data_IF_073697964050
#
_entry.id   IF_073697964050
#
_cell.length_a   1.000
_cell.length_b   1.000
_cell.length_c   1.000
_cell.angle_alpha   90.00
_cell.angle_beta   90.00
_cell.angle_gamma   90.00
#
_symmetry.space_group_name_H-M   'P 1'
#
loop_
_entity.id
_entity.type
_entity.pdbx_description
1 polymer ?
#
# COMPACT_ATOMS: atom_id res chain seq x y z
N UNK A 1 -59.06 -27.28 -12.22
CA UNK A 1 -57.86 -26.63 -11.52
C UNK A 1 -56.46 -26.90 -11.90
N UNK A 2 -56.28 -26.03 -12.17
CA UNK A 2 -55.10 -25.85 -12.79
C UNK A 2 -53.99 -25.34 -11.33
N UNK A 3 -53.35 -26.63 -11.12
CA UNK A 3 -52.52 -26.23 -9.64
C UNK A 3 -51.38 -26.11 -10.11
N UNK A 4 -50.97 -24.24 -9.83
CA UNK A 4 -50.10 -23.74 -10.03
C UNK A 4 -48.86 -24.07 -9.36
N UNK A 5 -48.44 -25.62 -9.12
CA UNK A 5 -47.29 -24.86 -8.09
C UNK A 5 -46.29 -23.63 -8.36
N UNK A 6 -46.49 -22.82 -7.65
CA UNK A 6 -45.62 -21.74 -6.88
C UNK A 6 -44.41 -22.73 -6.59
N UNK A 7 -43.36 -23.23 -7.55
CA UNK A 7 -42.28 -23.62 -7.10
C UNK A 7 -41.43 -23.00 -5.53
N UNK A 8 -41.78 -23.24 -4.09
CA UNK A 8 -41.42 -22.70 -3.69
C UNK A 8 -39.69 -22.25 -3.67
N UNK A 9 -38.91 -20.99 -3.29
CA UNK A 9 -37.90 -20.60 -3.52
C UNK A 9 -37.22 -21.31 -2.24
N UNK A 10 -36.23 -22.18 -2.73
CA UNK A 10 -35.31 -22.66 -1.66
C UNK A 10 -33.58 -22.68 -2.15
N UNK A 11 -33.14 -23.17 -1.46
CA UNK A 11 -31.33 -22.93 -2.19
C UNK A 11 -31.21 -24.12 -2.16
N UNK A 12 -30.29 -24.40 -3.39
CA UNK A 12 -29.63 -25.71 -4.00
C UNK A 12 -28.23 -25.77 -3.60
N UNK A 13 -27.82 -24.59 -3.36
CA UNK A 13 -26.29 -24.84 -3.12
C UNK A 13 -26.01 -23.98 -1.73
N UNK A 14 -25.50 -24.26 -1.19
CA UNK A 14 -24.73 -23.36 0.35
C UNK A 14 -23.62 -23.36 0.52
N UNK A 15 -22.42 -22.64 0.81
CA UNK A 15 -21.07 -22.35 0.97
C UNK A 15 -20.83 -21.47 2.01
N UNK A 16 -20.41 -21.96 3.17
CA UNK A 16 -19.78 -21.00 3.94
C UNK A 16 -18.32 -20.73 3.78
N UNK A 17 -17.74 -18.93 3.87
CA UNK A 17 -16.24 -18.21 3.84
C UNK A 17 -15.50 -19.24 4.84
N UNK A 18 -14.38 -19.19 4.25
CA UNK A 18 -13.42 -19.99 5.20
C UNK A 18 -13.01 -19.59 6.72
N UNK A 19 -13.67 -18.35 7.03
CA UNK A 19 -14.19 -17.64 8.61
C UNK A 19 -15.56 -18.20 8.93
N UNK A 20 -15.97 -18.67 7.99
CA UNK A 20 -17.80 -19.14 8.40
C UNK A 20 -18.29 -17.62 8.48
N UNK A 21 -17.78 -16.25 8.31
CA UNK A 21 -18.77 -15.09 8.47
C UNK A 21 -19.49 -14.86 7.26
N UNK A 22 -19.62 -15.38 6.58
CA UNK A 22 -20.72 -14.70 5.64
C UNK A 22 -20.82 -16.84 4.94
N UNK A 23 -22.02 -16.57 4.42
CA UNK A 23 -22.88 -17.88 3.83
C UNK A 23 -23.21 -17.27 2.07
N UNK A 24 -22.40 -18.19 1.15
CA UNK A 24 -23.12 -17.70 -0.16
C UNK A 24 -24.09 -18.88 -0.75
N UNK A 25 -25.22 -18.72 -1.18
CA UNK A 25 -26.10 -19.76 -1.66
C UNK A 25 -26.63 -19.33 -2.79
N UNK A 26 -27.24 -20.29 -3.66
CA UNK A 26 -27.73 -20.05 -4.94
C UNK A 26 -28.87 -21.26 -4.83
N UNK A 27 -29.94 -20.35 -5.41
CA UNK A 27 -31.68 -20.97 -5.04
C UNK A 27 -31.99 -20.87 -6.77
N UNK A 28 -32.91 -21.88 -6.66
CA UNK A 28 -33.70 -22.46 -7.79
C UNK A 28 -34.14 -22.10 -8.67
N UNK A 29 -33.91 -20.90 -9.33
CA UNK A 29 -34.30 -19.80 -9.21
C UNK A 29 -32.61 -19.22 -10.18
N UNK A 30 -31.55 -19.74 -9.77
CA UNK A 30 -30.25 -19.11 -10.13
C UNK A 30 -29.80 -18.00 -9.63
N UNK A 31 -31.06 -16.99 -8.48
CA UNK A 31 -30.28 -15.89 -7.84
C UNK A 31 -29.23 -16.77 -6.77
N UNK A 32 -28.14 -15.70 -6.85
CA UNK A 32 -26.98 -15.55 -5.95
C UNK A 32 -27.29 -14.75 -4.73
N UNK A 33 -27.07 -15.08 -3.37
CA UNK A 33 -27.83 -14.68 -2.20
C UNK A 33 -26.73 -14.85 -1.31
N UNK A 34 -25.67 -13.51 -0.62
CA UNK A 34 -24.67 -13.73 0.36
C UNK A 34 -25.29 -13.04 1.48
N UNK A 35 -24.97 -14.05 2.73
CA UNK A 35 -25.70 -13.88 3.99
C UNK A 35 -24.34 -13.31 4.88
N UNK A 36 -24.27 -12.48 5.85
CA UNK A 36 -23.77 -12.12 6.91
C UNK A 36 -23.82 -13.15 8.16
N UNK A 37 -23.27 -13.87 8.50
CA UNK A 37 -23.51 -14.84 10.19
C UNK A 37 -22.80 -14.02 10.55
N UNK A 38 -23.80 -13.92 11.98
CA UNK A 38 -23.07 -13.09 13.22
C UNK A 38 -22.25 -14.29 13.62
N UNK A 39 -21.08 -13.88 13.89
CA UNK A 39 -20.03 -14.97 14.72
C UNK A 39 -20.57 -15.58 15.78
N UNK A 40 -21.53 -15.14 16.73
CA UNK A 40 -22.21 -15.44 17.63
C UNK A 40 -23.39 -16.61 17.59
N UNK A 41 -23.99 -16.30 16.17
CA UNK A 41 -25.30 -17.08 15.93
C UNK A 41 -26.35 -16.54 16.07
N UNK A 42 -26.46 -15.44 16.64
CA UNK A 42 -27.86 -14.89 16.99
C UNK A 42 -27.20 -14.33 18.81
N UNK A 43 -26.40 -14.54 19.70
CA UNK A 43 -26.50 -14.57 20.69
C UNK A 43 -26.04 -13.02 21.00
N UNK A 44 -26.25 -11.90 21.70
CA UNK A 44 -25.37 -10.31 22.34
C UNK A 44 -24.09 -11.14 22.61
N UNK A 45 -23.49 -10.53 21.93
CA UNK A 45 -21.70 -10.78 22.43
C UNK A 45 -21.47 -9.15 23.26
N UNK A 46 -20.82 -9.06 24.18
CA UNK A 46 -20.21 -7.73 24.40
C UNK A 46 -18.97 -7.72 23.35
N UNK A 47 -19.06 -6.43 23.76
CA UNK A 47 -17.95 -5.80 23.06
C UNK A 47 -16.27 -6.54 22.91
N UNK A 48 -15.73 -6.62 24.13
CA UNK A 48 -14.76 -7.64 24.43
C UNK A 48 -14.48 -8.97 23.73
N UNK A 49 -15.32 -9.50 24.16
CA UNK A 49 -15.53 -10.94 23.27
C UNK A 49 -15.69 -11.14 22.31
N UNK A 50 -16.23 -10.04 21.49
CA UNK A 50 -16.37 -9.43 19.53
C UNK A 50 -14.86 -9.11 19.32
N UNK A 51 -14.50 -8.19 20.08
CA UNK A 51 -13.23 -8.22 19.49
C UNK A 51 -12.03 -9.26 19.55
N UNK A 52 -12.52 -9.97 20.48
CA UNK A 52 -11.41 -11.21 20.99
C UNK A 52 -11.46 -12.19 19.94
N UNK A 53 -12.80 -12.29 19.62
CA UNK A 53 -13.39 -13.60 18.53
C UNK A 53 -12.96 -12.54 17.21
N UNK A 54 -12.68 -11.63 16.75
CA UNK A 54 -12.44 -11.00 15.67
C UNK A 54 -11.03 -11.14 15.27
N UNK A 55 -10.63 -11.01 16.60
CA UNK A 55 -8.67 -10.77 16.67
C UNK A 55 -8.25 -12.15 16.34
N UNK A 56 -8.64 -13.51 16.78
CA UNK A 56 -8.48 -14.59 16.28
C UNK A 56 -8.54 -15.45 14.96
N UNK A 57 -9.54 -14.73 14.42
CA UNK A 57 -10.14 -15.41 12.69
C UNK A 57 -8.78 -14.25 11.94
N UNK A 58 -8.90 -13.07 11.99
CA UNK A 58 -7.43 -11.97 11.48
C UNK A 58 -6.31 -12.91 12.22
N UNK A 59 -5.80 -13.40 13.03
CA UNK A 59 -4.58 -14.08 13.38
C UNK A 59 -4.72 -15.77 12.17
N UNK A 60 -5.57 -15.92 12.24
CA UNK A 60 -5.70 -17.40 11.96
C UNK A 60 -5.62 -17.17 9.99
N UNK A 61 -6.37 -15.76 9.66
CA UNK A 61 -5.81 -15.58 8.12
C UNK A 61 -5.09 -15.13 7.70
N UNK A 62 -4.09 -14.46 8.89
CA UNK A 62 -2.63 -14.48 9.12
C UNK A 62 -1.63 -15.24 8.35
N UNK A 63 -1.87 -16.17 9.30
CA UNK A 63 -0.75 -17.69 9.46
C UNK A 63 -1.49 -18.19 7.80
N UNK A 64 -2.82 -18.93 7.53
CA UNK A 64 -3.03 -19.59 6.44
C UNK A 64 -3.21 -19.18 5.08
N UNK A 65 -3.36 -17.82 5.28
CA UNK A 65 -2.99 -17.00 3.91
C UNK A 65 -4.37 -17.04 3.52
N UNK A 66 -5.42 -16.90 4.11
CA UNK A 66 -6.97 -17.19 4.00
C UNK A 66 -7.79 -15.42 3.95
N UNK A 67 -8.20 -15.33 2.74
CA UNK A 67 -8.76 -13.88 2.77
C UNK A 67 -9.93 -13.16 3.32
N UNK A 68 -9.19 -12.94 4.31
CA UNK A 68 -10.06 -11.72 5.50
C UNK A 68 -11.61 -10.83 5.37
N UNK A 69 -11.56 -11.15 4.12
CA UNK A 69 -12.51 -10.12 3.61
C UNK A 69 -14.15 -10.02 4.35
N UNK A 70 -14.59 -11.34 4.84
CA UNK A 70 -15.55 -11.62 5.60
C UNK A 70 -15.62 -11.12 6.76
N UNK A 71 -14.48 -11.24 7.75
CA UNK A 71 -14.21 -10.59 8.67
C UNK A 71 -14.30 -8.97 8.55
N UNK A 72 -13.93 -8.61 7.47
CA UNK A 72 -13.91 -7.11 7.67
C UNK A 72 -15.49 -6.57 7.43
N UNK A 73 -16.87 -7.21 7.28
CA UNK A 73 -17.98 -7.45 7.21
C UNK A 73 -18.60 -7.31 8.91
N UNK A 74 -17.53 -7.46 9.71
CA UNK A 74 -18.02 -7.79 10.94
C UNK A 74 -17.71 -6.67 11.72
N UNK A 75 -16.71 -5.63 11.43
CA UNK A 75 -15.93 -4.95 11.83
C UNK A 75 -16.28 -3.71 12.44
N UNK A 76 -16.84 -3.31 13.42
CA UNK A 76 -17.47 -1.89 13.35
C UNK A 76 -16.33 -0.71 13.78
N UNK A 77 -16.45 0.69 13.14
CA UNK A 77 -15.88 1.41 13.08
C UNK A 77 -14.95 2.05 14.18
N UNK A 78 -15.59 1.90 15.86
CA UNK A 78 -15.28 1.69 16.96
C UNK A 78 -14.21 0.89 17.04
N UNK A 79 -14.34 -0.10 16.85
CA UNK A 79 -13.24 -1.42 16.44
C UNK A 79 -11.87 -1.63 16.28
N UNK A 80 -12.33 -0.41 14.93
CA UNK A 80 -11.04 -0.28 14.32
C UNK A 80 -9.30 -0.43 14.91
N UNK A 81 -9.51 0.74 15.95
CA UNK A 81 -8.08 1.33 16.18
C UNK A 81 -7.44 -0.24 17.96
N UNK A 82 -8.17 -0.57 18.40
CA UNK A 82 -8.12 -1.81 18.89
C UNK A 82 -7.80 -2.77 18.20
N UNK A 83 -8.65 -2.97 17.51
CA UNK A 83 -8.45 -4.21 16.49
C UNK A 83 -6.48 -4.45 15.86
N UNK A 84 -6.68 -2.84 14.99
CA UNK A 84 -5.00 -2.86 14.63
C UNK A 84 -3.90 -2.68 15.49
N UNK A 85 -4.08 -2.23 17.11
CA UNK A 85 -3.22 -2.60 17.56
C UNK A 85 -3.44 -3.52 18.48
N UNK A 86 -3.85 -4.43 18.83
CA UNK A 86 -4.20 -5.94 19.52
C UNK A 86 -3.43 -6.67 18.41
N UNK A 87 -3.46 -6.62 17.07
CA UNK A 87 -3.11 -7.47 15.94
C UNK A 87 -1.80 -7.11 15.93
N UNK A 88 -1.09 -5.64 15.97
CA UNK A 88 0.09 -5.27 15.79
C UNK A 88 0.97 -6.30 17.17
N UNK A 89 0.53 -6.19 18.10
CA UNK A 89 0.96 -6.83 19.62
C UNK A 89 1.37 -8.13 19.36
N UNK A 90 0.49 -8.73 18.97
CA UNK A 90 0.51 -10.48 18.50
C UNK A 90 1.34 -10.78 17.58
N UNK A 91 1.58 -9.94 16.64
CA UNK A 91 2.79 -9.85 15.61
C UNK A 91 3.95 -9.63 16.26
N UNK A 92 4.53 -8.35 16.84
CA UNK A 92 5.29 -8.30 17.64
C UNK A 92 5.65 -9.84 18.54
N UNK A 93 4.97 -9.89 19.40
CA UNK A 93 5.35 -11.00 20.07
C UNK A 93 5.87 -12.43 19.44
N UNK A 94 5.80 -12.36 18.05
CA UNK A 94 6.49 -13.61 17.14
C UNK A 94 7.73 -13.56 17.37
N UNK A 95 8.79 -14.35 16.74
CA UNK A 95 9.74 -14.72 16.29
C UNK A 95 10.33 -14.18 15.18
N UNK A 96 11.23 -13.46 14.60
CA UNK A 96 12.34 -12.96 13.67
C UNK A 96 12.12 -13.28 12.53
N UNK A 97 11.79 -14.77 12.62
CA UNK A 97 11.59 -15.46 11.51
C UNK A 97 10.47 -15.35 10.68
N UNK A 98 8.97 -15.46 11.62
CA UNK A 98 7.38 -15.65 11.64
C UNK A 98 7.38 -14.19 11.25
N UNK A 99 7.96 -13.06 11.73
CA UNK A 99 7.47 -11.31 11.53
C UNK A 99 7.88 -11.21 9.91
N UNK A 100 9.11 -11.87 9.46
CA UNK A 100 9.51 -11.53 8.81
C UNK A 100 8.80 -12.19 7.31
N UNK A 101 7.99 -13.56 7.46
CA UNK A 101 7.39 -14.20 6.45
C UNK A 101 5.90 -13.31 6.30
N UNK A 102 5.45 -12.28 7.50
CA UNK A 102 3.98 -12.51 7.93
C UNK A 102 4.21 -10.57 7.71
N UNK A 103 5.02 -10.12 7.43
CA UNK A 103 5.40 -8.97 7.50
C UNK A 103 4.41 -8.13 6.86
N UNK A 104 4.29 -7.92 5.83
CA UNK A 104 3.29 -7.82 4.25
C UNK A 104 2.19 -7.99 4.28
N UNK A 105 1.86 -9.23 5.09
CA UNK A 105 0.48 -9.63 5.57
C UNK A 105 -0.33 -8.66 6.30
N UNK A 106 0.63 -8.41 7.31
CA UNK A 106 0.22 -7.46 8.87
C UNK A 106 -0.04 -6.27 8.20
N UNK A 107 0.67 -5.88 7.62
CA UNK A 107 0.62 -4.41 6.72
C UNK A 107 -0.97 -4.35 5.60
N UNK A 108 -0.93 -4.92 5.27
CA UNK A 108 -1.89 -5.36 3.94
C UNK A 108 -3.59 -5.20 5.11
N UNK A 109 -3.42 -6.45 6.39
CA UNK A 109 -4.63 -6.37 7.18
C UNK A 109 -5.13 -4.72 7.69
N UNK A 110 -3.95 -4.22 8.67
CA UNK A 110 -3.72 -2.84 8.89
C UNK A 110 -4.49 -1.89 7.66
N UNK A 111 -4.07 -1.80 6.60
CA UNK A 111 -4.85 -1.16 5.83
C UNK A 111 -6.15 -1.47 5.68
N UNK A 112 -6.55 -2.64 5.38
CA UNK A 112 -7.55 -3.05 5.48
C UNK A 112 -8.58 -2.03 6.35
N UNK A 113 -8.53 -2.78 7.88
CA UNK A 113 -9.22 -2.05 9.01
C UNK A 113 -9.28 -0.86 9.20
N UNK A 114 -7.97 -0.02 8.38
CA UNK A 114 -7.88 1.29 8.82
C UNK A 114 -9.23 1.87 7.62
N UNK A 115 -9.62 1.44 6.58
CA UNK A 115 -10.46 2.02 5.83
C UNK A 115 -12.19 1.79 6.25
N UNK A 116 -12.43 0.85 6.85
CA UNK A 116 -13.89 0.71 7.69
C UNK A 116 -13.85 2.11 8.80
N UNK A 117 -13.28 2.94 9.30
CA UNK A 117 -13.08 4.34 10.18
C UNK A 117 -12.61 5.61 9.39
N UNK A 118 -13.77 6.67 9.42
CA UNK A 118 -12.59 7.99 8.50
C UNK A 118 -12.02 8.34 9.65
N UNK A 119 -11.74 8.21 10.61
CA UNK A 119 -10.70 8.72 11.72
C UNK A 119 -9.13 7.88 11.59
N UNK A 120 -9.43 6.83 10.95
CA UNK A 120 -7.92 6.28 10.46
C UNK A 120 -7.41 6.00 9.05
N UNK A 121 -8.55 6.37 7.90
CA UNK A 121 -8.00 6.94 6.49
C UNK A 121 -6.97 7.08 5.92
N UNK A 122 -5.95 8.41 6.53
CA UNK A 122 -5.42 8.77 6.62
C UNK A 122 -4.03 7.19 6.50
N UNK A 123 -4.17 6.89 7.73
CA UNK A 123 -3.09 5.96 8.25
C UNK A 123 -3.09 4.71 7.13
N UNK A 124 -4.80 4.40 6.40
CA UNK A 124 -4.87 3.17 5.51
C UNK A 124 -3.89 3.78 4.17
N UNK A 125 -3.54 5.13 3.87
CA UNK A 125 -2.91 5.52 2.70
C UNK A 125 -1.49 5.27 2.93
N UNK A 126 -1.11 5.34 3.77
CA UNK A 126 0.04 5.42 4.60
C UNK A 126 0.50 3.76 4.63
N UNK A 127 -0.04 3.06 5.05
CA UNK A 127 0.21 1.49 5.01
C UNK A 127 0.00 0.66 3.40
N UNK A 128 -0.72 1.56 2.61
CA UNK A 128 -0.56 1.38 0.65
C UNK A 128 0.96 1.81 0.49
N UNK A 129 1.01 3.19 1.11
CA UNK A 129 2.53 3.30 0.53
C UNK A 129 3.53 2.52 0.94
N UNK A 130 3.47 2.42 2.36
CA UNK A 130 4.49 0.73 2.83
C UNK A 130 4.77 -0.08 2.20
N UNK A 131 3.08 -0.50 1.62
CA UNK A 131 3.35 -1.96 1.31
C UNK A 131 4.00 -1.93 -0.17
N UNK A 132 3.86 -0.74 -1.23
CA UNK A 132 4.32 -0.16 -2.69
C UNK A 132 5.81 -0.03 -2.24
N UNK A 133 6.38 0.43 -1.35
CA UNK A 133 7.47 0.34 -0.69
C UNK A 133 8.05 -1.06 -0.76
N UNK A 134 7.87 -1.91 0.24
CA UNK A 134 8.48 -2.61 0.58
C UNK A 134 8.81 -3.52 -1.01
N UNK A 135 7.56 -3.60 -1.45
CA UNK A 135 7.30 -4.22 -3.28
C UNK A 135 8.78 -3.57 -4.16
N UNK A 136 8.68 -2.21 -4.19
CA UNK A 136 9.90 -1.44 -4.83
C UNK A 136 11.23 -1.96 -4.31
N UNK A 137 11.36 -1.80 -3.53
CA UNK A 137 12.67 -2.09 -2.37
C UNK A 137 12.83 -3.60 -2.73
N UNK A 138 12.01 -4.68 -2.68
CA UNK A 138 12.38 -5.68 -2.57
C UNK A 138 12.95 -6.15 -4.47
N UNK A 139 12.10 -5.74 -5.44
CA UNK A 139 12.38 -5.05 -6.74
C UNK A 139 14.10 -4.57 -7.18
N UNK A 140 13.87 -3.39 -6.43
CA UNK A 140 15.05 -2.94 -6.69
C UNK A 140 16.45 -3.37 -6.29
N UNK A 141 16.16 -4.02 -5.28
CA UNK A 141 17.45 -5.07 -4.38
C UNK A 141 17.82 -5.86 -5.31
N UNK A 142 16.47 -6.80 -5.47
CA UNK A 142 17.03 -7.84 -6.31
C UNK A 142 17.28 -8.21 -7.33
N UNK A 143 17.52 -6.98 -8.33
CA UNK A 143 18.37 -7.13 -9.03
C UNK A 143 19.68 -7.18 -8.81
N UNK A 144 20.28 -6.37 -7.80
CA UNK A 144 21.50 -6.37 -7.66
C UNK A 144 22.25 -7.92 -7.48
N UNK A 145 23.58 -7.75 -8.14
CA UNK A 145 24.25 -9.40 -8.18
C UNK A 145 25.69 -9.08 -7.78
N UNK A 146 25.88 -10.65 -7.16
CA UNK A 146 26.96 -10.65 -6.49
C UNK A 146 28.52 -10.33 -7.43
N UNK A 147 29.32 -10.04 -7.52
CA UNK A 147 30.53 -9.58 -8.08
C UNK A 147 31.28 -11.52 -7.89
N UNK A 148 31.43 -11.88 -7.03
CA UNK A 148 31.59 -13.36 -7.40
C UNK A 148 30.80 -14.66 -7.08
N UNK A 149 30.70 -15.34 -7.61
CA UNK A 149 29.44 -16.70 -7.49
C UNK A 149 30.01 -17.77 -6.71
N UNK A 150 30.75 -17.83 -6.06
CA UNK A 150 31.01 -18.77 -5.03
C UNK A 150 31.06 -18.26 -3.52
N UNK A 151 30.72 -16.85 -2.71
CA UNK A 151 30.97 -16.69 -1.79
C UNK A 151 30.25 -14.97 -1.63
N UNK A 152 29.44 -14.64 -0.95
CA UNK A 152 29.07 -15.51 0.69
C UNK A 152 27.56 -15.66 0.98
N UNK A 153 27.56 -15.71 2.60
CA UNK A 153 26.33 -15.99 3.34
C UNK A 153 25.34 -15.05 2.83
N UNK A 154 25.55 -13.65 2.78
CA UNK A 154 24.62 -12.28 2.30
C UNK A 154 24.54 -12.18 1.42
N UNK A 155 23.76 -11.61 0.68
CA UNK A 155 23.02 -11.09 -0.63
C UNK A 155 23.52 -9.54 -0.83
N UNK A 156 24.15 -8.83 -1.70
CA UNK A 156 23.93 -7.64 -2.04
C UNK A 156 23.27 -6.48 -1.36
N UNK A 157 21.94 -6.99 -1.22
CA UNK A 157 20.83 -6.51 -0.45
C UNK A 157 20.99 -5.96 0.26
N UNK A 158 20.83 -7.38 0.94
CA UNK A 158 21.59 -7.47 2.61
C UNK A 158 22.79 -6.57 3.29
N UNK A 159 23.70 -6.86 2.39
CA UNK A 159 25.08 -5.62 2.75
C UNK A 159 24.36 -4.60 2.48
N UNK A 160 23.73 -4.37 1.89
CA UNK A 160 23.53 -2.61 1.37
C UNK A 160 23.12 -2.28 2.73
N UNK A 161 21.60 -3.25 2.93
CA UNK A 161 20.97 -3.03 4.65
C UNK A 161 21.70 -2.63 5.65
N UNK A 162 22.76 -3.54 5.94
CA UNK A 162 23.48 -3.44 6.75
C UNK A 162 24.36 -2.31 6.94
N UNK A 163 24.85 -2.03 5.61
CA UNK A 163 25.69 -0.68 5.19
C UNK A 163 25.06 0.67 5.73
N UNK A 164 23.68 0.84 5.41
CA UNK A 164 23.02 1.98 5.28
C UNK A 164 22.26 1.78 6.84
N UNK A 165 22.44 0.87 7.67
CA UNK A 165 21.82 0.80 9.49
C UNK A 165 22.51 1.54 9.88
N UNK A 166 23.87 1.20 9.85
CA UNK A 166 25.30 1.35 10.79
C UNK A 166 25.80 2.85 9.95
N UNK A 167 25.77 3.35 8.77
CA UNK A 167 26.44 4.72 8.25
C UNK A 167 25.09 5.62 8.75
N UNK A 168 25.41 6.78 9.45
CA UNK A 168 24.96 7.94 10.10
C UNK A 168 25.62 9.33 9.17
N UNK A 169 26.05 9.28 8.16
CA UNK A 169 26.41 10.26 7.41
C UNK A 169 25.55 10.76 6.67
N UNK A 170 25.14 12.28 6.72
CA UNK A 170 24.06 12.79 5.66
C UNK A 170 24.61 13.17 4.62
N UNK A 171 25.75 12.89 3.61
CA UNK A 171 26.07 12.92 2.94
C UNK A 171 26.34 11.38 2.06
N UNK A 172 25.15 11.50 0.78
CA UNK A 172 25.00 9.94 0.10
C UNK A 172 26.47 9.58 -0.50
N UNK A 173 27.64 10.35 -0.96
CA UNK A 173 28.66 10.10 -1.63
C UNK A 173 29.55 9.42 -0.55
N UNK A 174 29.37 9.23 0.49
CA UNK A 174 30.24 9.00 1.38
C UNK A 174 29.67 7.60 1.78
N UNK A 175 28.36 7.56 2.37
CA UNK A 175 27.69 6.69 2.41
C UNK A 175 28.29 5.21 0.85
N UNK A 176 28.43 5.83 -0.07
CA UNK A 176 28.61 5.06 -1.58
C UNK A 176 30.05 4.25 -1.34
N UNK A 177 30.98 5.54 -0.60
CA UNK A 177 32.08 4.90 -0.59
C UNK A 177 32.42 3.15 0.29
N UNK A 178 31.82 3.24 0.87
CA UNK A 178 31.67 1.70 1.78
C UNK A 178 30.91 0.57 1.08
N UNK A 179 30.10 0.84 0.13
CA UNK A 179 29.75 -0.18 -0.86
C UNK A 179 30.34 -0.66 -2.06
N UNK A 180 30.43 -1.71 -2.19
CA UNK A 180 30.79 -2.13 -4.14
C UNK A 180 30.49 -1.96 -5.11
N UNK A 181 30.67 -1.02 -5.72
CA UNK A 181 29.64 -0.72 -7.07
C UNK A 181 29.84 -1.34 -8.17
N UNK A 182 30.45 -2.44 -8.24
CA UNK A 182 30.52 -3.50 -8.92
C UNK A 182 29.08 -4.16 -8.89
N UNK A 183 28.60 -4.46 -7.75
CA UNK A 183 27.42 -5.24 -7.14
C UNK A 183 26.08 -4.43 -8.36
N UNK A 184 26.21 -3.60 -8.65
CA UNK A 184 25.20 -2.09 -9.11
C UNK A 184 25.14 -2.56 -10.13
N UNK A 185 25.97 -2.53 -11.22
CA UNK A 185 25.69 -2.65 -12.47
C UNK A 185 24.67 -3.02 -13.22
N UNK A 186 23.97 -2.70 -13.98
CA UNK A 186 22.81 -3.25 -14.50
C UNK A 186 22.80 -2.25 -15.70
N UNK A 187 22.00 -3.04 -16.82
CA UNK A 187 21.74 -2.40 -18.18
C UNK A 187 20.82 -1.38 -18.12
N UNK A 188 21.11 -0.42 -18.62
CA UNK A 188 20.39 0.90 -19.09
C UNK A 188 18.67 0.72 -19.21
N UNK A 189 18.72 -0.76 -20.23
CA UNK A 189 17.17 -1.07 -20.35
C UNK A 189 16.58 -1.10 -19.03
N UNK A 190 16.78 -1.98 -18.66
CA UNK A 190 16.42 -2.58 -16.95
C UNK A 190 15.60 -1.06 -16.29
N UNK A 191 16.75 -0.19 -16.21
CA UNK A 191 16.22 1.09 -14.95
C UNK A 191 15.61 2.11 -16.12
N UNK A 192 15.85 2.36 -17.19
CA UNK A 192 14.61 2.93 -17.88
C UNK A 192 13.18 1.52 -17.92
N UNK A 193 13.20 0.72 -18.02
CA UNK A 193 11.87 0.40 -18.11
C UNK A 193 11.00 0.19 -16.37
N UNK A 194 11.80 0.79 -15.30
CA UNK A 194 11.76 0.61 -13.59
C UNK A 194 11.98 2.51 -13.10
N UNK A 195 12.05 3.36 -14.85
CA UNK A 195 12.07 4.73 -14.06
C UNK A 195 10.60 5.28 -13.28
N UNK A 196 9.81 4.47 -13.60
CA UNK A 196 8.53 5.19 -12.91
C UNK A 196 8.43 4.70 -11.55
N UNK A 197 9.24 3.76 -10.91
CA UNK A 197 8.80 2.86 -9.69
C UNK A 197 10.40 4.05 -9.05
N UNK A 198 11.56 4.18 -9.60
CA UNK A 198 12.32 4.61 -9.17
C UNK A 198 12.06 6.70 -9.14
N UNK A 199 11.54 7.10 -10.05
CA UNK A 199 10.50 8.68 -9.96
C UNK A 199 9.92 8.50 -8.83
N UNK A 200 8.85 7.47 -8.69
CA UNK A 200 7.54 7.47 -7.45
C UNK A 200 8.88 7.43 -6.21
N UNK A 201 10.09 6.67 -5.51
CA UNK A 201 10.77 6.83 -4.38
C UNK A 201 11.24 8.48 -4.33
N UNK A 202 11.90 9.02 -5.36
CA UNK A 202 11.97 10.53 -4.77
C UNK A 202 11.23 10.98 -4.90
N UNK A 203 9.88 11.36 -5.37
CA UNK A 203 8.58 11.59 -5.64
C UNK A 203 8.17 11.89 -4.15
N UNK A 204 7.84 10.26 -3.21
CA UNK A 204 7.58 9.80 -1.92
C UNK A 204 8.58 10.72 -1.10
N UNK A 205 9.87 10.89 -1.42
CA UNK A 205 10.83 11.12 -0.51
C UNK A 205 10.53 12.90 -0.24
N UNK A 206 10.37 13.67 -1.40
CA UNK A 206 10.05 15.03 -1.22
C UNK A 206 8.84 15.28 -0.68
N UNK A 207 7.80 14.01 -1.13
CA UNK A 207 6.72 14.75 -0.62
C UNK A 207 6.61 14.38 0.86
N UNK A 208 7.14 13.56 1.57
CA UNK A 208 6.89 13.20 3.06
C UNK A 208 7.98 14.30 3.78
N UNK A 209 8.98 14.79 3.20
CA UNK A 209 9.76 15.85 4.12
C UNK A 209 9.24 17.10 3.73
N UNK A 210 8.35 17.60 2.50
CA UNK A 210 7.84 19.01 2.70
C UNK A 210 6.61 18.97 3.61
N UNK A 211 6.51 17.59 3.85
CA UNK A 211 5.07 17.18 5.35
C UNK A 211 5.13 17.05 6.32
N UNK A 212 6.40 17.47 6.56
CA UNK A 212 6.84 17.60 7.89
C UNK A 212 6.79 18.42 8.84
N UNK A 213 6.83 19.50 8.18
CA UNK A 213 6.67 21.11 9.07
C UNK A 213 4.86 21.08 9.45
N UNK A 214 3.80 20.32 8.50
CA UNK A 214 2.69 20.04 8.31
C UNK A 214 2.30 19.75 9.45
N UNK A 215 2.45 18.70 10.58
CA UNK A 215 2.17 17.51 11.70
C UNK A 215 1.33 18.21 12.86
N UNK A 216 0.46 19.69 12.47
CA UNK A 216 -0.22 19.98 13.27
C UNK A 216 -1.78 19.19 13.59
N UNK A 217 -2.17 18.24 12.51
CA UNK A 217 -3.02 17.09 12.37
C UNK A 217 -2.78 15.37 12.31
N UNK A 218 -3.27 14.84 13.29
CA UNK A 218 -2.66 13.49 13.38
C UNK A 218 -3.49 12.47 12.07
N UNK A 219 -4.36 13.10 11.05
CA UNK A 219 -5.47 13.04 9.87
C UNK A 219 -4.56 13.07 8.81
N UNK A 220 -3.08 13.40 8.53
CA UNK A 220 -2.71 13.69 6.95
C UNK A 220 -1.84 12.57 6.54
N UNK A 221 -1.75 12.23 5.14
CA UNK A 221 -1.15 10.68 4.93
C UNK A 221 0.44 11.67 5.31
N UNK A 222 1.39 10.34 5.14
CA UNK A 222 2.32 10.45 5.69
C UNK A 222 3.16 10.78 6.92
N UNK A 223 1.91 10.61 7.48
CA UNK A 223 1.74 10.97 9.06
C UNK A 223 2.59 9.93 9.86
N UNK A 224 1.94 8.74 9.77
CA UNK A 224 2.84 7.49 10.90
C UNK A 224 3.45 7.21 9.51
N UNK A 225 3.81 7.68 8.81
CA UNK A 225 5.60 7.14 7.74
C UNK A 225 6.56 7.86 8.44
N UNK A 226 6.96 9.18 8.48
CA UNK A 226 7.35 10.09 9.49
C UNK A 226 8.20 9.41 10.57
N UNK A 227 7.14 8.87 11.43
CA UNK A 227 7.63 8.18 12.61
C UNK A 227 7.89 6.62 12.49
N UNK A 228 8.53 6.23 11.41
CA UNK A 228 8.68 4.42 11.02
C UNK A 228 10.01 4.58 10.56
N UNK A 229 11.14 4.53 11.84
CA UNK A 229 12.68 4.43 10.87
C UNK A 229 12.29 3.00 10.51
N UNK A 230 11.96 2.04 10.41
CA UNK A 230 11.96 1.26 9.23
C UNK A 230 11.79 1.25 7.96
N UNK A 231 10.55 1.96 7.75
CA UNK A 231 10.35 2.61 6.56
C UNK A 231 11.29 3.98 5.56
N UNK A 232 11.70 5.02 6.74
CA UNK A 232 12.85 5.55 6.40
C UNK A 232 13.81 4.81 6.26
N UNK A 233 14.44 4.18 6.85
CA UNK A 233 15.53 3.34 6.59
C UNK A 233 15.87 2.78 5.16
N UNK A 234 14.41 2.08 4.73
CA UNK A 234 14.26 1.53 3.77
C UNK A 234 13.94 2.82 2.33
N UNK A 235 14.02 3.83 2.65
CA UNK A 235 14.06 5.06 1.42
C UNK A 235 15.67 5.24 1.38
N UNK A 236 16.26 5.37 2.67
CA UNK A 236 17.21 5.87 2.37
C UNK A 236 18.42 4.58 1.38
N UNK A 237 18.62 3.26 1.94
CA UNK A 237 18.92 2.52 0.91
C UNK A 237 18.32 2.66 -0.64
N UNK A 238 17.41 2.51 -1.22
CA UNK A 238 16.71 2.80 -2.23
C UNK A 238 17.14 4.29 -2.91
N UNK A 239 17.84 5.30 -2.16
CA UNK A 239 18.42 6.33 -2.64
C UNK A 239 20.14 6.49 -2.75
N UNK A 240 20.16 5.75 -1.98
CA UNK A 240 21.97 5.12 -2.40
C UNK A 240 21.53 4.45 -3.35
N UNK A 241 21.05 2.99 -3.47
CA UNK A 241 20.92 2.62 -4.90
C UNK A 241 21.04 3.18 -5.81
N UNK A 242 19.69 4.09 -6.06
CA UNK A 242 19.26 5.58 -7.44
C UNK A 242 20.47 5.86 -7.44
N UNK A 243 21.09 6.57 -6.68
CA UNK A 243 22.29 7.54 -6.85
C UNK A 243 23.70 6.61 -7.64
N UNK A 244 23.96 5.55 -6.79
CA UNK A 244 24.91 4.80 -7.75
C UNK A 244 24.40 4.31 -8.96
N UNK A 245 23.54 4.10 -9.55
CA UNK A 245 22.76 3.81 -10.90
C UNK A 245 22.87 5.38 -11.63
N UNK A 246 22.62 6.48 -11.02
CA UNK A 246 22.64 7.77 -11.81
C UNK A 246 24.01 8.04 -11.70
N UNK A 247 24.99 7.95 -11.03
CA UNK A 247 26.14 7.95 -11.68
C UNK A 247 27.12 6.91 -12.84
N UNK A 248 26.10 6.04 -12.80
CA UNK A 248 26.36 4.98 -14.09
C UNK A 248 26.02 5.49 -14.93
N UNK A 249 24.78 5.82 -14.86
CA UNK A 249 23.42 5.49 -16.00
C UNK A 249 23.04 7.24 -15.30
N UNK A 250 23.19 8.06 -15.51
CA UNK A 250 22.14 9.61 -15.42
C UNK A 250 20.75 9.66 -15.71
N UNK A 251 20.55 9.02 -16.92
CA UNK A 251 18.74 9.16 -17.88
C UNK A 251 18.23 7.97 -16.45
N UNK A 252 18.46 7.22 -15.59
CA UNK A 252 17.50 6.53 -14.76
C UNK A 252 17.52 7.55 -13.39
N UNK A 253 17.84 8.95 -12.99
CA UNK A 253 17.68 9.57 -11.72
C UNK A 253 16.29 9.73 -11.75
N UNK A 254 15.24 10.11 -10.66
CA UNK A 254 14.33 11.04 -10.15
C UNK A 254 14.47 12.13 -10.93
N UNK A 255 13.59 12.84 -11.81
CA UNK A 255 13.74 13.89 -12.50
C UNK A 255 12.92 14.93 -11.49
N UNK A 256 13.35 15.84 -10.99
CA UNK A 256 12.79 16.89 -9.93
C UNK A 256 12.84 18.51 -10.53
N UNK A 257 11.57 19.24 -10.54
CA UNK A 257 11.11 20.64 -11.30
C UNK A 257 12.19 20.96 -10.19
N UNK A 258 13.55 21.88 -9.75
CA UNK A 258 13.91 22.37 -9.48
C UNK A 258 13.69 24.34 -9.39
N UNK A 259 13.98 25.20 -8.70
CA UNK A 259 13.81 26.73 -8.80
C UNK A 259 15.15 27.15 -9.54
N UNK A 260 16.41 26.12 -9.13
CA UNK A 260 17.66 25.80 -9.69
C UNK A 260 18.37 24.91 -10.89
N UNK A 261 19.16 25.09 -11.06
CA UNK A 261 19.77 23.94 -12.53
C UNK A 261 20.93 23.23 -11.94
N UNK A 262 21.56 24.35 -10.90
CA UNK A 262 22.94 23.36 -10.17
C UNK A 262 22.32 22.74 -8.54
N UNK A 263 21.54 22.64 -8.05
CA UNK A 263 21.14 22.54 -7.30
C UNK A 263 21.04 20.86 -7.10
N UNK A 264 21.66 19.87 -6.65
CA UNK A 264 21.99 18.50 -6.38
C UNK A 264 20.68 18.06 -5.41
N UNK A 265 19.46 17.96 -5.86
CA UNK A 265 18.36 17.78 -5.43
C UNK A 265 18.10 16.58 -4.27
N UNK A 266 18.92 15.27 -5.11
CA UNK A 266 19.18 13.79 -4.78
C UNK A 266 19.88 14.34 -3.30
N UNK A 267 20.97 14.95 -3.07
CA UNK A 267 21.81 14.84 -2.31
C UNK A 267 21.05 15.55 -1.20
N UNK A 268 20.29 17.37 -1.34
CA UNK A 268 19.83 17.77 -0.39
C UNK A 268 18.46 16.57 0.75
N UNK A 269 17.91 15.54 -0.85
CA UNK A 269 16.69 14.73 0.15
C UNK A 269 17.17 13.88 0.88
N UNK A 270 18.55 13.52 0.76
CA UNK A 270 18.87 12.21 1.02
C UNK A 270 19.51 12.89 2.73
N UNK A 271 20.46 13.54 2.71
CA UNK A 271 20.26 14.54 4.11
C UNK A 271 19.49 14.65 4.99
N UNK A 272 18.25 15.29 4.46
CA UNK A 272 17.24 15.61 5.69
C UNK A 272 16.57 14.13 5.75
N UNK A 273 16.67 13.17 4.85
CA UNK A 273 16.15 12.36 5.29
C UNK A 273 16.89 11.26 6.42
N UNK A 274 18.26 11.51 6.07
CA UNK A 274 19.16 10.90 6.91
C UNK A 274 18.83 11.44 8.35
N UNK A 275 18.95 13.24 8.47
CA UNK A 275 18.40 13.61 10.07
C UNK A 275 17.47 13.07 10.42
N UNK A 276 16.14 13.09 9.84
CA UNK A 276 14.83 12.81 10.24
C UNK A 276 14.74 11.00 10.42
N UNK A 277 15.72 10.16 9.72
CA UNK A 277 15.69 8.57 10.09
C UNK A 277 16.41 8.57 11.72
N UNK A 278 17.40 9.20 11.41
CA UNK A 278 18.23 9.22 13.13
C UNK A 278 17.46 9.38 14.33
N UNK A 279 16.47 10.65 13.71
CA UNK A 279 15.43 10.59 15.07
C UNK A 279 14.32 9.23 15.47
N UNK A 280 14.20 8.75 14.13
CA UNK A 280 13.68 7.57 14.54
C UNK A 280 13.36 6.06 14.67
N UNK A 281 15.29 5.73 13.84
CA UNK A 281 15.48 4.93 13.89
C UNK A 281 15.56 3.95 14.74
N UNK A 282 15.66 4.48 16.25
CA UNK A 282 15.19 3.36 17.83
C UNK A 282 13.88 3.45 18.26
N UNK A 283 13.37 2.52 18.18
CA UNK A 283 11.80 2.71 18.49
C UNK A 283 11.46 2.88 20.20
N UNK A 284 12.91 2.52 21.09
CA UNK A 284 12.76 2.65 22.69
C UNK A 284 13.20 3.58 22.94
N UNK A 285 14.15 4.63 21.98
CA UNK A 285 14.31 6.30 22.03
C UNK A 285 14.07 7.19 20.68
N UNK A 286 12.68 7.11 20.39
CA UNK A 286 12.33 8.28 19.17
C UNK A 286 12.75 9.57 19.95
N UNK A 287 13.31 10.10 19.38
CA UNK A 287 13.42 11.85 19.09
C UNK A 287 12.53 12.67 18.34
N UNK A 288 12.14 13.65 18.75
CA UNK A 288 11.17 15.12 18.15
C UNK A 288 12.65 15.21 16.97
N UNK A 289 11.68 15.71 15.54
CA UNK A 289 12.97 16.60 14.98
C UNK A 289 13.34 17.83 15.27
N UNK A 290 14.48 18.55 15.17
CA UNK A 290 15.30 19.80 15.64
C UNK A 290 14.22 21.12 14.91
N UNK A 291 14.50 22.46 15.60
CA UNK A 291 13.63 23.40 14.94
C UNK A 291 14.21 23.58 13.33
N UNK A 292 15.69 23.16 13.37
CA UNK A 292 16.67 23.58 12.34
C UNK A 292 16.28 22.76 10.99
N UNK A 293 16.23 21.27 11.24
CA UNK A 293 15.35 19.94 10.45
C UNK A 293 13.88 20.78 9.67
N UNK A 294 12.75 20.89 10.71
CA UNK A 294 11.68 21.62 10.15
C UNK A 294 11.79 22.62 9.56
N UNK A 295 12.42 23.59 9.69
CA UNK A 295 12.89 24.78 8.87
C UNK A 295 13.57 24.77 7.75
N UNK A 296 14.76 23.90 7.38
CA UNK A 296 14.96 23.33 6.08
C UNK A 296 13.87 22.59 5.35
N UNK A 297 13.39 21.68 5.78
CA UNK A 297 11.81 21.22 5.51
C UNK A 297 10.52 22.18 4.86
N UNK A 298 10.49 23.51 5.69
CA UNK A 298 9.50 23.95 5.05
C UNK A 298 10.48 25.27 4.03
N UNK A 299 11.39 25.30 3.62
CA UNK A 299 11.88 25.79 2.55
C UNK A 299 11.96 24.63 1.11
N UNK A 300 11.61 23.35 1.50
CA UNK A 300 11.33 22.77 0.05
C UNK A 300 10.63 22.87 -0.67
N UNK A 301 9.34 23.18 -0.61
CA UNK A 301 8.23 23.63 -1.74
C UNK A 301 8.36 24.71 -2.07
N UNK A 302 9.58 25.75 -2.17
CA UNK A 302 10.21 27.19 -2.63
C UNK A 302 11.45 26.57 -3.81
N UNK A 303 11.33 25.27 -3.02
CA UNK A 303 13.13 25.08 -3.72
C UNK A 303 13.04 23.61 -5.00
N UNK A 304 11.63 22.85 -4.54
CA UNK A 304 11.67 22.05 -5.69
C UNK A 304 9.79 21.97 -5.61
N UNK A 305 9.26 21.80 -7.15
CA UNK A 305 8.22 21.37 -6.96
C UNK A 305 7.23 20.22 -5.97
N UNK A 306 6.64 20.05 -5.26
CA UNK A 306 6.00 19.05 -4.89
C UNK A 306 5.13 18.28 -5.33
N UNK A 307 5.37 16.95 -5.10
CA UNK A 307 4.20 15.98 -5.89
C UNK A 307 2.73 16.04 -5.16
N UNK A 308 1.85 15.61 -5.65
CA UNK A 308 0.25 15.75 -4.91
C UNK A 308 0.13 14.15 -4.94
N UNK A 309 -0.48 13.82 -3.83
CA UNK A 309 -0.67 12.23 -2.81
C UNK A 309 -1.86 11.94 -4.09
N UNK A 310 -1.77 11.93 -5.03
CA UNK A 310 -3.17 12.14 -5.73
C UNK A 310 -3.16 10.14 -6.60
N UNK A 311 -2.04 9.54 -6.25
CA UNK A 311 -1.69 8.32 -6.87
C UNK A 311 -1.81 7.28 -5.81
N UNK A 312 -2.10 7.63 -4.23
CA UNK A 312 -3.02 6.65 -3.43
C UNK A 312 -4.30 6.32 -3.57
N UNK A 313 -4.62 4.95 -3.45
CA UNK A 313 -6.00 4.53 -3.85
C UNK A 313 -6.83 5.12 -2.79
N UNK A 314 -8.06 5.78 -3.65
CA UNK A 314 -9.24 5.53 -2.72
C UNK A 314 -9.80 4.98 -2.50
N UNK A 315 -10.86 4.92 -1.21
CA UNK A 315 -11.76 4.23 -0.63
C UNK A 315 -12.90 3.97 -1.23
N UNK A 316 -12.67 3.34 -2.46
CA UNK A 316 -14.22 2.51 -3.28
C UNK A 316 -14.13 1.22 -3.12
N UNK A 317 -13.64 0.22 -2.13
CA UNK A 317 -13.64 -0.62 -1.85
C UNK A 317 -15.23 -1.24 -1.87
N UNK A 318 -15.72 -2.14 -1.98
CA UNK A 318 -17.14 -2.48 -1.88
C UNK A 318 -17.60 -2.78 -0.38
N UNK A 319 -16.20 -3.24 0.76
CA UNK A 319 -16.06 -3.50 1.78
C UNK A 319 -16.88 -2.49 2.70
N UNK A 320 -16.39 -1.40 2.18
CA UNK A 320 -16.58 0.10 3.25
C UNK A 320 -18.37 0.44 2.96
N UNK A 321 -18.77 0.02 2.27
CA UNK A 321 -20.01 0.81 1.35
C UNK A 321 -21.10 -0.16 1.98
N UNK A 322 -20.10 -1.99 2.15
CA UNK A 322 -21.05 -2.91 3.00
C UNK A 322 -21.76 -2.83 4.40
N UNK A 323 -20.86 -1.79 4.71
CA UNK A 323 -21.38 -1.68 6.74
C UNK A 323 -22.62 -1.09 7.13
N UNK A 324 -23.78 -0.88 5.52
CA UNK A 324 -25.16 -0.61 6.03
C UNK A 324 -25.83 -1.88 6.12
N UNK A 325 -26.69 -2.06 7.11
CA UNK A 325 -27.80 -3.63 7.90
C UNK A 325 -28.73 -3.74 6.29
N UNK A 326 -28.51 -2.93 5.42
CA UNK A 326 -29.47 -2.56 4.12
C UNK A 326 -29.28 -3.95 3.48
N UNK A 327 -30.02 -4.71 2.81
CA UNK A 327 -29.69 -6.18 1.70
C UNK A 327 -29.50 -4.88 0.44
N UNK A 328 -28.52 -4.86 0.06
CA UNK A 328 -28.49 -4.65 -1.17
C UNK A 328 -28.48 -5.58 -2.57
N UNK A 329 -28.94 -5.32 -3.76
CA UNK A 329 -29.74 -5.91 -4.34
C UNK A 329 -28.55 -5.43 -5.70
N UNK A 330 -27.76 -6.76 -6.46
CA UNK A 330 -26.71 -6.17 -7.30
C UNK A 330 -26.98 -7.36 -8.26
N UNK A 331 -26.94 -6.77 -9.49
CA UNK A 331 -26.62 -7.27 -10.88
C UNK A 331 -25.76 -7.53 -11.72
N UNK A 332 -25.12 -8.84 -12.02
CA UNK A 332 -24.08 -9.05 -12.85
C UNK A 332 -23.72 -8.05 -14.20
N UNK A 333 -22.58 -8.27 -13.98
CA UNK A 333 -22.33 -6.89 -15.18
C UNK A 333 -22.25 -5.31 -15.33
N UNK A 334 -23.81 -5.17 -14.00
CA UNK A 334 -23.45 -3.69 -13.88
C UNK A 334 -22.90 -3.10 -12.80
N UNK A 335 -23.01 -1.53 -12.93
CA UNK A 335 -21.59 -1.18 -12.11
C UNK A 335 -22.92 -1.07 -10.60
N UNK A 336 -22.26 -0.93 -9.20
CA UNK A 336 -22.73 -1.00 -8.38
C UNK A 336 -22.49 0.44 -7.68
N UNK A 337 -23.71 1.04 -7.84
CA UNK A 337 -23.80 3.26 -7.14
C UNK A 337 -23.96 3.13 -5.69
N UNK A 338 -23.02 2.46 -5.38
CA UNK A 338 -23.65 1.92 -3.38
C UNK A 338 -23.30 3.33 -2.97
N UNK A 339 -23.86 4.31 -2.71
CA UNK A 339 -23.74 5.98 -1.88
C UNK A 339 -22.73 5.69 -0.99
N UNK A 340 -21.26 5.72 -0.82
CA UNK A 340 -20.79 6.01 0.58
C UNK A 340 -21.18 7.21 1.23
N UNK A 341 -22.20 6.46 2.48
CA UNK A 341 -22.56 7.60 3.43
C UNK A 341 -21.49 8.55 4.52
N UNK A 342 -20.09 8.23 3.98
CA UNK A 342 -18.89 8.92 4.58
C UNK A 342 -18.93 10.49 3.62
N UNK A 343 -19.75 10.37 2.45
CA UNK A 343 -19.68 11.62 1.57
C UNK A 343 -19.56 12.94 2.28
N UNK A 344 -20.30 12.94 3.17
CA UNK A 344 -20.62 14.32 3.94
C UNK A 344 -19.66 15.11 5.57
N UNK A 345 -18.70 14.28 5.39
CA UNK A 345 -17.64 14.30 6.29
C UNK A 345 -16.56 15.80 5.41
N UNK A 346 -15.32 16.12 5.99
CA UNK A 346 -14.66 16.78 5.33
C UNK A 346 -13.18 16.48 4.99
N UNK A 347 -13.67 15.16 4.44
CA UNK A 347 -12.64 14.05 3.55
C UNK A 347 -12.70 14.49 1.81
N UNK A 348 -12.94 15.77 1.59
CA UNK A 348 -13.42 15.87 0.32
C UNK A 348 -11.86 15.93 -0.28
N UNK A 349 -10.77 15.83 0.46
CA UNK A 349 -9.27 15.88 0.61
C UNK A 349 -9.19 14.39 -0.65
N UNK A 350 -9.89 13.31 -0.33
CA UNK A 350 -9.50 11.85 -1.11
C UNK A 350 -10.83 11.87 -2.18
N UNK A 351 -11.83 13.13 -2.09
CA UNK A 351 -12.62 12.68 -3.31
C UNK A 351 -12.31 12.90 -4.62
N UNK A 352 -12.31 12.41 -5.52
CA UNK A 352 -11.58 13.22 -6.84
C UNK A 352 -13.08 13.63 -7.27
N UNK A 353 -13.09 15.08 -7.86
CA UNK A 353 -13.90 15.34 -8.96
C UNK A 353 -14.21 15.44 -10.27
N UNK A 354 -14.96 15.42 -10.65
CA UNK A 354 -15.50 14.71 -11.83
C UNK A 354 -14.24 15.53 -12.89
N UNK A 355 -13.57 14.78 -13.64
CA UNK A 355 -12.24 15.02 -14.36
C UNK A 355 -11.10 14.60 -14.12
N UNK A 356 -11.20 14.07 -12.77
CA UNK A 356 -9.73 13.73 -12.43
C UNK A 356 -8.59 12.12 -13.05
N UNK A 357 -7.44 12.96 -13.03
CA UNK A 357 -6.43 12.20 -13.73
C UNK A 357 -6.42 10.45 -12.80
N UNK A 358 -6.31 9.52 -14.00
CA UNK A 358 -6.59 8.13 -13.49
C UNK A 358 -5.36 7.53 -13.09
N UNK A 359 -4.71 6.98 -12.32
CA UNK A 359 -3.26 6.34 -12.29
C UNK A 359 -3.12 4.85 -12.29
N UNK A 360 -2.16 3.91 -13.08
CA UNK A 360 -1.87 2.85 -12.64
C UNK A 360 -1.35 2.79 -11.41
N UNK A 361 -1.47 2.39 -10.59
CA UNK A 361 -1.38 2.10 -9.26
C UNK A 361 -0.39 1.24 -8.70
N UNK A 362 0.27 0.63 -10.13
CA UNK A 362 1.25 -0.74 -10.19
C UNK A 362 2.28 -0.34 -10.35
N UNK A 363 1.91 0.19 -11.80
CA UNK A 363 2.83 0.85 -12.94
C UNK A 363 3.59 2.34 -12.68
N UNK A 364 2.47 3.05 -11.81
CA UNK A 364 3.05 4.28 -12.06
C UNK A 364 3.03 4.84 -12.92
N UNK A 365 1.73 4.81 -13.91
CA UNK A 365 1.79 5.22 -14.88
C UNK A 365 0.18 6.22 -15.10
N UNK A 366 0.39 7.83 -15.51
CA UNK A 366 -1.18 8.31 -15.91
C UNK A 366 -1.73 7.73 -16.89
N UNK A 367 -2.84 7.28 -16.26
CA UNK A 367 -4.37 6.93 -17.83
C UNK A 367 -5.05 8.05 -18.03
N UNK A 368 -4.47 9.24 -17.75
CA UNK A 368 -6.11 10.23 -17.98
C UNK A 368 -7.38 10.42 -17.45
N UNK A 369 -8.20 11.14 -17.69
CA UNK A 369 -8.78 11.05 -16.86
C UNK A 369 -10.09 9.71 -17.45
N UNK A 370 -10.20 9.65 -18.78
CA UNK A 370 -10.89 8.80 -19.87
C UNK A 370 -10.20 7.78 -20.05
N UNK A 371 -9.49 6.77 -19.46
CA UNK A 371 -8.73 5.39 -20.40
C UNK A 371 -9.31 4.50 -21.39
N UNK A 372 -9.01 5.02 -22.34
CA UNK A 372 -8.98 3.69 -23.62
C UNK A 372 -8.70 2.43 -22.86
N UNK A 373 -8.27 1.97 -22.16
CA UNK A 373 -7.47 0.80 -22.27
C UNK A 373 -8.22 -0.22 -21.41
N UNK A 374 -7.81 -1.26 -21.25
CA UNK A 374 -8.68 -2.15 -20.51
C UNK A 374 -7.93 -2.09 -19.37
N UNK A 375 -8.85 -1.31 -17.82
CA UNK A 375 -8.61 -1.84 -16.45
C UNK A 375 -8.84 -2.88 -15.85
N UNK A 376 -7.83 -3.17 -14.82
CA UNK A 376 -8.91 -3.72 -13.33
C UNK A 376 -8.44 -3.16 -12.61
N UNK A 377 -9.62 -2.98 -11.27
CA UNK A 377 -9.54 -2.16 -10.08
C UNK A 377 -9.59 -3.41 -9.09
N UNK A 378 -8.63 -2.88 -7.98
CA UNK A 378 -9.06 -3.89 -6.70
C UNK A 378 -10.35 -3.89 -5.79
N UNK A 379 -11.03 -4.73 -5.33
CA UNK A 379 -12.01 -5.30 -4.61
C UNK A 379 -11.90 -4.14 -3.04
N UNK A 380 -10.54 -4.66 -2.71
CA UNK A 380 -10.36 -4.18 -1.44
C UNK A 380 -9.73 -3.07 -1.76
N UNK A 381 -8.49 -2.07 -1.99
CA UNK A 381 -8.44 -1.08 -2.01
C UNK A 381 -8.71 -0.22 -3.15
N UNK A 382 -9.08 -0.45 -4.37
CA UNK A 382 -9.84 0.52 -5.18
C UNK A 382 -8.80 1.10 -5.97
N UNK A 383 -7.28 0.12 -5.82
CA UNK A 383 -6.35 0.66 -6.73
C UNK A 383 -6.63 0.02 -8.38
N UNK A 384 -6.22 1.10 -9.20
CA UNK A 384 -6.44 0.53 -10.67
C UNK A 384 -5.45 0.06 -11.00
N UNK A 385 -4.88 -0.51 -12.51
CA UNK A 385 -3.93 -0.93 -13.13
C UNK A 385 -4.47 -1.14 -14.29
N UNK A 386 -3.82 -0.93 -15.63
CA UNK A 386 -3.83 -1.80 -16.69
C UNK A 386 -3.98 -2.95 -16.92
N UNK A 387 -4.92 -3.93 -17.87
CA UNK A 387 -5.01 -5.12 -18.11
C UNK A 387 -4.06 -5.68 -18.35
N UNK A 388 -3.35 -5.05 -19.69
CA UNK A 388 -2.31 -5.56 -20.52
C UNK A 388 -0.91 -4.34 -19.92
N UNK A 389 0.09 -4.98 -20.29
CA UNK A 389 0.97 -4.21 -20.44
C UNK A 389 1.60 -3.00 -21.26
N UNK A 390 1.79 -2.30 -21.06
CA UNK A 390 2.77 -1.35 -22.71
C UNK A 390 3.84 -1.56 -23.08
N UNK A 391 4.64 -2.13 -21.61
CA UNK A 391 6.45 -2.59 -21.79
C UNK A 391 6.45 -3.69 -21.96
N UNK A 392 6.82 -4.72 -22.57
CA UNK A 392 7.71 -5.70 -22.98
C UNK A 392 8.92 -5.88 -21.93
N UNK A 393 9.43 -5.36 -21.09
CA UNK A 393 10.55 -5.70 -20.79
C UNK A 393 10.22 -6.87 -19.64
N UNK A 394 12.03 -7.85 -19.46
CA UNK A 394 11.59 -8.44 -18.85
C UNK A 394 11.64 -8.36 -17.34
N UNK A 395 11.99 -6.93 -17.04
CA UNK A 395 11.62 -6.49 -15.57
C UNK A 395 10.50 -6.45 -15.05
N UNK A 396 9.90 -5.46 -16.40
CA UNK A 396 8.90 -5.07 -16.18
C UNK A 396 7.35 -6.37 -16.10
N UNK A 397 7.99 -7.11 -16.60
CA UNK A 397 7.18 -8.80 -16.37
C UNK A 397 6.90 -9.01 -15.33
N UNK A 398 8.43 -9.26 -14.65
CA UNK A 398 8.61 -10.01 -13.38
C UNK A 398 7.98 -9.12 -11.98
N UNK A 399 7.91 -7.96 -12.04
CA UNK A 399 7.25 -6.59 -11.47
C UNK A 399 5.94 -6.94 -11.44
N UNK A 400 4.74 -7.45 -12.80
CA UNK A 400 3.24 -7.56 -13.29
C UNK A 400 3.28 -9.28 -12.60
N UNK A 401 4.38 -9.87 -12.59
CA UNK A 401 3.84 -11.47 -12.40
C UNK A 401 3.42 -11.39 -10.69
N UNK A 402 4.20 -10.71 -10.33
CA UNK A 402 3.47 -10.97 -8.45
C UNK A 402 2.31 -10.13 -8.12
N UNK A 403 1.79 -9.60 -9.14
CA UNK A 403 0.44 -8.78 -9.04
C UNK A 403 -0.61 -9.29 -10.17
N UNK A 404 -0.46 -10.33 -10.80
CA UNK A 404 -1.34 -11.37 -11.49
C UNK A 404 -2.96 -11.14 -10.57
N UNK A 405 -2.68 -12.29 -10.03
CA UNK A 405 -4.18 -13.02 -9.02
C UNK A 405 -4.58 -11.53 -7.72
N UNK A 406 -3.47 -11.04 -6.91
CA UNK A 406 -4.04 -9.91 -6.25
C UNK A 406 -3.24 -8.86 -6.50
N UNK A 407 -4.27 -7.55 -5.97
CA UNK A 407 -3.25 -6.32 -5.75
C UNK A 407 -2.30 -6.40 -4.50
N UNK A 408 -1.36 -5.53 -4.45
CA UNK A 408 -0.59 -5.36 -3.01
C UNK A 408 -0.70 -5.90 -1.73
N UNK A 409 -2.60 -4.59 -1.52
CA UNK A 409 -3.63 -5.05 -0.77
C UNK A 409 -3.95 -6.43 0.14
N UNK A 410 -3.56 -7.47 -0.91
CA UNK A 410 -4.08 -8.64 -0.89
C UNK A 410 -5.12 -9.04 -1.25
N UNK A 411 -5.86 -8.04 -2.30
CA UNK A 411 -7.55 -8.19 -2.61
C UNK A 411 -7.67 -8.24 -4.22
N UNK A 412 -8.74 -9.23 -4.46
CA UNK A 412 -8.74 -9.77 -5.81
C UNK A 412 -8.95 -8.50 -6.65
N UNK A 413 -8.24 -8.51 -7.91
CA UNK A 413 -8.99 -7.97 -9.31
C UNK A 413 -10.36 -8.01 -9.92
N UNK A 414 -10.95 -7.17 -9.83
CA UNK A 414 -12.06 -6.92 -10.97
C UNK A 414 -11.71 -6.30 -11.89
N UNK A 415 -12.19 -7.06 -13.31
CA UNK A 415 -12.80 -6.26 -14.88
C UNK A 415 -13.46 -4.87 -14.46
N UNK A 416 -12.58 -3.63 -15.34
CA UNK A 416 -13.61 -1.79 -15.35
C UNK A 416 -13.49 -2.26 -16.64
N UNK A 417 -15.38 -2.25 -17.33
CA UNK A 417 -15.62 -1.56 -18.27
C UNK A 417 -15.06 -0.12 -18.83
N UNK A 418 -14.60 -0.54 -20.34
CA UNK A 418 -13.75 0.55 -20.45
C UNK A 418 -14.89 1.70 -20.76
N UNK A 419 -14.51 3.21 -20.35
CA UNK A 419 -15.76 3.95 -20.56
C UNK A 419 -16.25 4.25 -22.07
N UNK A 420 -17.09 3.42 -22.45
CA UNK A 420 -17.74 4.03 -23.78
C UNK A 420 -18.15 5.83 -23.48
N UNK A 421 -17.54 6.33 -24.84
CA UNK A 421 -18.01 7.57 -24.92
C UNK A 421 -19.14 7.93 -25.34
#
# INVERSE_FOLDING_TARGET
>A
VLIFHTSSVHFKALQLSWTSLALVGIDNHGKLSMLRISPSMGHTLDINTSLRHLLFLLEYCMVTGYDWWDILLHVQPNMVQNLMEKLHEEYTRQNQALQQVLSTRIVAMKASLCKLSPNTLARACDFHAKLLLIAISSTLKSLLRPHLLNTPDKSPGERLSEICAKNTDTDIDKVMINLKTEEFVLDAWVLQSLQQLIQWVGDFVLYLLASLPNQGSPVRPGFSFLRDGTSLGMLRELMVVIRIWGLLKPGCLPIYTATSDTQDSMSLLFRLLTKLWLCCRDENHMSEPDDNLIDECCLLPSQLLVPSLDWLPINDGIISKLQTKQPIKLQFGKSVSVVSHFATSQLDIFARSPGYQKIDNLRRLNLGVCPTEETKSCTRCGCNTMLKSPNKSTAVKQWEQRWIKNCLCGGLWRKVPVCLQ
#
